data_IF_909689618011
#
_entry.id   IF_909689618011
#
_cell.length_a   1.000
_cell.length_b   1.000
_cell.length_c   1.000
_cell.angle_alpha   90.00
_cell.angle_beta   90.00
_cell.angle_gamma   90.00
#
_symmetry.space_group_name_H-M   'P 1'
#
loop_
_entity.id
_entity.type
_entity.pdbx_description
1 polymer ?
#
# COMPACT_ATOMS: atom_id res chain seq x y z
N UNK A 1 -9.91 21.12 25.46
CA UNK A 1 -10.11 20.63 27.01
C UNK A 1 -10.77 19.17 27.06
N UNK A 2 -10.15 18.33 27.95
CA UNK A 2 -10.55 17.15 28.22
C UNK A 2 -11.65 17.16 29.59
N UNK A 3 -12.75 16.54 29.28
CA UNK A 3 -13.79 16.20 30.47
C UNK A 3 -13.61 15.35 30.96
N UNK A 4 -13.71 15.44 32.52
CA UNK A 4 -13.51 14.53 33.79
C UNK A 4 -14.84 13.96 34.03
N UNK A 5 -14.77 12.66 33.84
CA UNK A 5 -15.96 11.72 34.25
C UNK A 5 -15.41 11.19 36.04
N UNK A 6 -16.33 12.09 36.87
CA UNK A 6 -16.29 11.40 37.91
C UNK A 6 -17.24 10.19 37.91
N UNK A 7 -16.33 9.57 39.11
CA UNK A 7 -17.26 8.45 39.81
C UNK A 7 -17.53 8.59 41.17
N UNK A 8 -18.86 8.08 40.82
CA UNK A 8 -20.30 8.33 42.60
C UNK A 8 -19.47 6.79 43.55
N UNK A 9 -18.97 6.78 44.05
CA UNK A 9 -19.15 6.19 45.43
C UNK A 9 -19.87 6.34 46.43
N UNK A 10 -21.28 5.10 46.62
CA UNK A 10 -21.96 5.39 47.68
C UNK A 10 -21.58 5.91 48.95
N UNK A 11 -22.71 6.66 49.22
CA UNK A 11 -22.09 7.45 51.02
C UNK A 11 -22.19 6.19 51.82
N UNK A 12 -21.60 6.14 53.01
CA UNK A 12 -21.44 5.33 54.18
C UNK A 12 -20.65 6.49 55.25
N UNK A 13 -21.29 7.14 56.21
CA UNK A 13 -20.92 8.45 56.71
C UNK A 13 -19.80 8.11 57.89
N UNK A 14 -18.55 8.44 57.46
CA UNK A 14 -17.64 8.37 58.99
C UNK A 14 -16.63 9.66 58.03
N UNK A 15 -16.01 10.05 59.26
CA UNK A 15 -15.19 11.50 59.16
C UNK A 15 -14.53 12.11 58.13
N UNK A 16 -14.34 13.07 57.72
CA UNK A 16 -13.77 13.83 56.29
C UNK A 16 -11.66 13.71 56.18
N UNK A 17 -11.57 12.17 55.99
CA UNK A 17 -9.66 12.41 55.39
C UNK A 17 -10.24 12.72 54.34
N UNK A 18 -9.36 13.92 53.85
CA UNK A 18 -9.59 13.85 51.99
C UNK A 18 -8.71 13.02 51.74
N UNK A 19 -9.26 11.98 51.56
CA UNK A 19 -8.85 11.23 50.39
C UNK A 19 -8.41 12.19 48.95
N UNK A 20 -7.53 12.57 48.42
CA UNK A 20 -6.89 13.15 47.27
C UNK A 20 -7.53 12.03 46.44
N UNK A 21 -8.84 12.42 46.15
CA UNK A 21 -9.31 11.58 44.68
C UNK A 21 -8.29 10.90 43.32
N UNK A 22 -7.95 9.75 43.45
CA UNK A 22 -7.19 9.55 42.99
C UNK A 22 -8.22 9.31 41.37
N UNK A 23 -7.80 10.55 40.63
CA UNK A 23 -8.02 10.18 39.20
C UNK A 23 -7.70 9.01 38.52
N UNK A 24 -8.78 8.43 38.87
CA UNK A 24 -8.63 6.56 37.78
C UNK A 24 -8.18 7.02 36.11
N UNK A 25 -6.64 6.63 36.05
CA UNK A 25 -6.46 6.51 34.53
C UNK A 25 -7.50 6.35 33.68
N UNK A 26 -7.88 6.73 32.20
CA UNK A 26 -9.22 6.23 31.09
C UNK A 26 -8.94 5.04 30.87
N UNK A 27 -7.68 4.03 31.04
CA UNK A 27 -6.91 3.39 31.49
C UNK A 27 -7.58 2.03 32.35
N UNK A 28 -7.66 2.52 33.85
CA UNK A 28 -8.16 1.39 34.71
C UNK A 28 -9.75 1.84 34.72
N UNK A 29 -10.42 2.90 33.84
CA UNK A 29 -11.81 2.47 33.60
C UNK A 29 -12.43 1.91 32.84
N UNK A 30 -11.60 1.60 31.55
CA UNK A 30 -11.67 0.58 30.65
C UNK A 30 -11.27 -0.81 30.68
N UNK A 31 -10.34 -0.93 31.61
CA UNK A 31 -9.86 -1.99 32.19
C UNK A 31 -11.03 -2.80 33.10
N UNK A 32 -11.75 -1.90 34.39
CA UNK A 32 -12.31 -2.41 35.14
C UNK A 32 -13.95 -2.98 34.46
N UNK A 33 -14.47 -2.07 33.32
CA UNK A 33 -15.48 -2.41 32.72
C UNK A 33 -15.61 -3.64 31.74
N UNK A 34 -13.98 -3.69 31.29
CA UNK A 34 -13.61 -5.41 30.17
C UNK A 34 -13.65 -6.35 31.42
N UNK A 35 -13.14 -6.07 32.80
CA UNK A 35 -13.11 -7.36 33.48
C UNK A 35 -14.64 -7.64 33.72
N UNK A 36 -15.34 -6.48 33.89
CA UNK A 36 -16.84 -6.77 34.29
C UNK A 36 -17.40 -7.96 33.19
N UNK A 37 -16.96 -7.74 31.53
CA UNK A 37 -17.51 -8.44 30.47
C UNK A 37 -17.16 -9.68 30.73
N UNK A 38 -15.67 -10.10 30.91
CA UNK A 38 -14.90 -11.20 31.32
C UNK A 38 -15.43 -12.25 32.50
N UNK A 39 -15.51 -11.26 33.36
CA UNK A 39 -16.38 -11.99 34.77
C UNK A 39 -18.12 -12.07 34.25
N UNK A 40 -18.73 -11.58 33.39
CA UNK A 40 -20.15 -11.61 32.69
C UNK A 40 -21.07 -11.09 33.75
N UNK A 41 -20.89 -10.16 34.69
CA UNK A 41 -21.67 -9.49 35.54
C UNK A 41 -21.97 -8.23 35.05
N UNK A 42 -23.15 -7.75 35.00
CA UNK A 42 -23.77 -6.56 34.42
C UNK A 42 -23.64 -5.86 33.03
N UNK A 43 -23.15 -7.15 32.45
CA UNK A 43 -22.47 -6.89 30.63
C UNK A 43 -23.29 -5.70 30.11
N UNK A 44 -24.36 -5.82 30.15
CA UNK A 44 -25.31 -4.21 29.44
C UNK A 44 -24.29 -2.85 30.18
N UNK A 45 -24.59 -2.58 31.58
CA UNK A 45 -23.91 -1.17 31.73
C UNK A 45 -22.22 -1.46 31.15
N UNK A 46 -21.23 -2.64 31.24
CA UNK A 46 -20.16 -2.75 30.93
C UNK A 46 -19.72 -2.02 29.28
N UNK A 47 -20.93 -2.47 28.65
CA UNK A 47 -20.91 -2.22 27.47
C UNK A 47 -21.72 -1.16 27.66
N UNK A 48 -22.49 -0.41 28.05
CA UNK A 48 -22.88 1.14 27.85
C UNK A 48 -21.49 1.89 28.07
N UNK A 49 -21.25 1.42 29.18
CA UNK A 49 -20.03 2.28 29.43
C UNK A 49 -19.16 2.76 29.07
N UNK A 50 -18.34 1.35 28.33
CA UNK A 50 -17.79 1.28 27.37
C UNK A 50 -17.34 2.23 25.96
N UNK A 51 -18.96 2.40 25.74
CA UNK A 51 -19.19 3.27 24.47
C UNK A 51 -18.89 4.90 24.83
N UNK A 52 -19.48 5.04 26.23
CA UNK A 52 -19.40 6.47 26.64
C UNK A 52 -17.93 6.73 26.69
N UNK A 53 -17.15 5.77 27.28
CA UNK A 53 -15.77 6.30 27.29
C UNK A 53 -15.31 7.10 25.99
N UNK A 54 -14.55 8.28 26.49
CA UNK A 54 -13.88 9.02 25.02
C UNK A 54 -12.19 8.86 25.35
N UNK A 55 -11.44 7.55 24.95
CA UNK A 55 -10.01 7.80 24.54
C UNK A 55 -9.27 7.40 23.70
N UNK A 56 -8.25 7.30 23.41
CA UNK A 56 -7.52 6.88 22.43
C UNK A 56 -7.62 5.15 22.24
N UNK A 57 -7.47 4.68 20.87
CA UNK A 57 -7.97 3.37 20.35
C UNK A 57 -7.12 2.63 21.45
N UNK A 58 -5.57 2.70 21.34
CA UNK A 58 -4.50 2.09 22.17
C UNK A 58 -4.87 1.56 23.91
N UNK A 59 -5.60 2.58 24.28
CA UNK A 59 -6.45 2.08 25.52
C UNK A 59 -7.20 0.80 25.40
N UNK A 60 -7.59 0.60 24.20
CA UNK A 60 -8.69 0.08 24.39
C UNK A 60 -7.76 -1.59 24.04
N UNK A 61 -7.30 -1.29 22.94
CA UNK A 61 -6.09 -2.54 22.52
C UNK A 61 -5.64 -3.45 23.75
N UNK A 62 -4.99 -2.25 24.49
CA UNK A 62 -4.04 -2.77 25.84
C UNK A 62 -4.62 -3.42 26.74
N UNK A 63 -6.29 -3.16 27.04
CA UNK A 63 -6.99 -3.84 27.62
C UNK A 63 -7.39 -5.32 27.16
N UNK A 64 -7.21 -5.75 25.76
CA UNK A 64 -7.96 -6.30 24.89
C UNK A 64 -9.36 -6.36 24.75
N UNK A 65 -9.96 -5.12 25.37
CA UNK A 65 -11.49 -4.68 24.90
C UNK A 65 -11.96 -5.43 23.63
N UNK A 66 -11.53 -5.43 22.58
CA UNK A 66 -11.94 -5.93 21.12
C UNK A 66 -11.99 -7.52 21.27
N UNK A 67 -11.33 -8.09 21.86
CA UNK A 67 -11.27 -9.41 21.96
C UNK A 67 -11.70 -9.93 23.20
N UNK A 68 -11.67 -9.77 24.40
CA UNK A 68 -12.91 -10.10 24.85
C UNK A 68 -14.25 -9.83 24.26
N UNK A 69 -14.64 -9.03 23.87
CA UNK A 69 -16.32 -8.47 22.89
C UNK A 69 -15.92 -9.80 21.79
N UNK A 70 -15.29 -10.06 20.97
CA UNK A 70 -15.49 -11.12 20.23
C UNK A 70 -15.76 -12.41 20.51
N UNK A 71 -14.95 -12.59 21.68
CA UNK A 71 -14.74 -14.08 22.33
C UNK A 71 -16.46 -14.53 22.97
N UNK A 72 -16.73 -13.29 23.94
CA UNK A 72 -18.09 -13.59 24.44
C UNK A 72 -18.79 -13.25 23.76
N UNK A 73 -20.35 -14.80 23.91
CA UNK A 73 -21.50 -14.59 23.48
C UNK A 73 -22.43 -13.72 23.77
N UNK A 74 -22.39 -12.61 23.30
CA UNK A 74 -23.60 -11.90 23.51
C UNK A 74 -24.60 -11.95 23.25
N UNK A 75 -25.64 -12.82 22.83
CA UNK A 75 -26.52 -13.22 22.23
C UNK A 75 -27.95 -12.24 22.72
N UNK A 76 -28.59 -11.67 23.75
CA UNK A 76 -29.05 -10.80 24.16
C UNK A 76 -29.30 -9.47 23.44
N UNK A 77 -27.71 -9.35 23.35
CA UNK A 77 -27.25 -7.61 23.79
C UNK A 77 -26.02 -7.41 22.43
N UNK A 78 -25.88 -8.76 21.38
CA UNK A 78 -24.95 -8.67 20.39
C UNK A 78 -25.28 -7.09 19.82
N UNK A 79 -25.89 -6.39 19.19
CA UNK A 79 -26.07 -5.05 19.18
C UNK A 79 -25.15 -4.06 19.99
N UNK A 80 -25.42 -4.00 20.86
CA UNK A 80 -24.45 -3.29 21.96
C UNK A 80 -23.00 -3.29 21.33
N UNK A 81 -22.91 -4.72 20.98
CA UNK A 81 -21.47 -5.18 20.95
C UNK A 81 -21.62 -4.94 19.72
N UNK A 82 -21.62 -5.52 18.92
CA UNK A 82 -21.62 -4.60 17.30
C UNK A 82 -21.47 -3.16 17.32
N UNK A 83 -22.05 -2.46 17.64
CA UNK A 83 -22.18 -1.01 18.14
C UNK A 83 -20.88 -0.19 18.54
N UNK A 84 -20.00 -1.07 19.40
CA UNK A 84 -19.05 -0.57 20.09
C UNK A 84 -18.01 -1.37 19.21
N UNK A 85 -17.58 -2.34 18.76
CA UNK A 85 -16.99 -2.55 17.12
C UNK A 85 -16.57 -1.66 16.47
N UNK A 86 -17.61 -1.20 15.86
CA UNK A 86 -18.07 -0.41 14.79
C UNK A 86 -17.31 1.02 14.98
N UNK A 87 -17.57 1.09 16.69
CA UNK A 87 -16.70 2.48 17.72
C UNK A 87 -15.37 2.57 16.87
N UNK A 88 -14.85 1.24 17.85
CA UNK A 88 -13.30 0.88 17.14
C UNK A 88 -12.90 0.85 16.00
N UNK A 89 -13.82 0.48 14.93
CA UNK A 89 -13.20 0.64 13.59
C UNK A 89 -13.44 2.23 12.95
N UNK A 90 -14.02 2.92 13.63
CA UNK A 90 -14.19 4.25 13.62
C UNK A 90 -13.31 5.27 13.84
N UNK A 91 -13.14 4.62 14.99
CA UNK A 91 -11.56 5.28 16.01
C UNK A 91 -10.59 5.33 14.98
N UNK A 92 -9.87 4.00 14.61
CA UNK A 92 -8.83 3.53 14.09
C UNK A 92 -8.82 4.34 12.04
N UNK A 93 -10.18 4.34 11.88
CA UNK A 93 -10.19 5.04 10.32
C UNK A 93 -9.81 6.93 10.83
N UNK A 94 -10.34 7.16 12.13
CA UNK A 94 -10.04 8.67 12.30
C UNK A 94 -8.68 9.10 12.63
N UNK A 95 -7.83 8.33 13.21
CA UNK A 95 -6.53 8.08 13.54
C UNK A 95 -5.73 8.18 12.18
N UNK A 96 -6.01 6.84 11.35
CA UNK A 96 -5.44 6.95 10.33
C UNK A 96 -5.54 8.13 9.38
N UNK A 97 -6.93 8.66 8.91
CA UNK A 97 -7.03 9.84 8.22
C UNK A 97 -6.17 10.97 9.30
N UNK A 98 -6.38 11.27 10.60
CA UNK A 98 -5.49 12.09 11.25
C UNK A 98 -4.28 12.33 11.14
N UNK A 99 -3.20 10.74 11.22
CA UNK A 99 -1.83 10.40 10.57
C UNK A 99 -1.89 10.94 9.15
N UNK A 100 -2.15 10.88 8.02
CA UNK A 100 -1.93 11.18 6.63
C UNK A 100 -2.02 12.29 6.83
N UNK A 101 -3.39 13.31 7.34
CA UNK A 101 -3.33 14.82 7.22
C UNK A 101 -2.22 15.70 7.70
N UNK A 102 -1.65 14.90 8.75
CA UNK A 102 -0.40 15.25 9.46
C UNK A 102 0.68 15.61 8.63
N UNK A 103 1.08 14.20 7.79
CA UNK A 103 1.99 13.81 6.88
C UNK A 103 1.94 14.90 5.83
N UNK A 104 0.84 15.20 5.33
CA UNK A 104 0.66 16.03 4.04
C UNK A 104 0.62 16.95 4.70
N UNK A 105 0.56 17.73 5.69
CA UNK A 105 1.02 19.04 6.32
C UNK A 105 2.65 19.12 6.72
N UNK A 106 3.27 18.51 7.01
CA UNK A 106 4.36 18.05 7.24
C UNK A 106 5.29 17.91 5.93
N UNK A 107 4.92 17.75 4.62
CA UNK A 107 5.77 17.68 3.51
C UNK A 107 6.34 16.31 3.69
N UNK A 108 6.28 15.04 4.21
CA UNK A 108 6.64 13.82 4.66
C UNK A 108 5.43 12.81 3.76
N UNK A 109 6.00 13.10 2.45
CA UNK A 109 5.20 12.12 1.42
C UNK A 109 5.85 11.26 1.53
N UNK A 110 5.93 10.25 2.69
CA UNK A 110 6.04 8.98 3.27
C UNK A 110 4.29 8.33 2.72
N UNK A 111 4.11 8.40 1.59
CA UNK A 111 2.91 7.36 1.33
C UNK A 111 3.89 6.06 1.60
N UNK A 112 3.01 5.68 3.11
CA UNK A 112 2.92 3.95 3.18
C UNK A 112 1.91 3.61 2.14
N UNK A 113 2.23 3.19 1.41
CA UNK A 113 1.66 2.28 0.31
C UNK A 113 3.02 1.01 1.15
N UNK A 114 1.36 0.12 1.86
CA UNK A 114 1.99 -0.75 2.35
C UNK A 114 2.50 -1.67 0.86
N UNK A 115 4.02 -1.73 0.63
CA UNK A 115 4.87 -2.48 -0.71
C UNK A 115 4.52 -3.69 -0.06
N UNK A 116 3.24 -4.30 -0.78
CA UNK A 116 3.42 -5.83 -0.42
C UNK A 116 4.38 -6.39 -1.63
N UNK A 117 5.87 -6.95 -1.45
CA UNK A 117 6.50 -7.31 -2.73
C UNK A 117 5.76 -8.12 -3.44
N UNK A 118 4.41 -8.93 -3.07
CA UNK A 118 3.68 -9.66 -4.37
C UNK A 118 3.01 -8.50 -5.16
N UNK A 119 2.65 -7.34 -4.29
CA UNK A 119 2.47 -5.88 -5.46
C UNK A 119 3.29 -5.37 -6.38
N UNK A 120 4.29 -5.45 -6.19
CA UNK A 120 5.27 -4.61 -6.86
C UNK A 120 5.59 -5.93 -8.24
N UNK A 121 5.52 -7.02 -8.37
CA UNK A 121 5.75 -8.49 -8.86
C UNK A 121 4.62 -8.43 -9.48
N UNK A 122 3.60 -8.26 -8.91
CA UNK A 122 1.83 -8.51 -9.82
C UNK A 122 1.84 -7.23 -10.95
N UNK A 123 3.00 -6.07 -10.73
CA UNK A 123 2.26 -4.43 -11.42
C UNK A 123 3.37 -4.58 -12.25
N UNK A 124 4.48 -5.68 -12.11
CA UNK A 124 6.03 -5.73 -12.96
C UNK A 124 5.30 -6.39 -14.06
N UNK A 125 4.34 -7.69 -13.88
CA UNK A 125 4.61 -8.63 -14.61
C UNK A 125 3.30 -8.01 -15.54
N UNK A 126 1.96 -7.15 -14.99
CA UNK A 126 1.19 -6.52 -15.99
C UNK A 126 1.57 -5.16 -16.85
N UNK A 127 3.10 -4.72 -16.70
CA UNK A 127 3.58 -4.17 -17.36
C UNK A 127 4.31 -4.96 -18.20
N UNK A 128 5.20 -5.70 -17.97
CA UNK A 128 5.71 -6.74 -19.40
C UNK A 128 4.79 -7.80 -20.48
N UNK A 129 3.71 -7.65 -19.50
CA UNK A 129 2.64 -7.97 -20.65
C UNK A 129 1.78 -7.30 -21.45
N UNK A 130 1.79 -5.90 -20.93
CA UNK A 130 1.34 -4.85 -21.69
C UNK A 130 2.36 -4.55 -22.94
N UNK A 131 3.63 -4.36 -22.82
CA UNK A 131 4.91 -4.34 -23.65
C UNK A 131 4.64 -5.28 -24.77
N UNK A 132 4.87 -6.90 -24.55
CA UNK A 132 4.80 -7.71 -25.32
C UNK A 132 3.28 -7.53 -26.39
N UNK A 133 2.34 -7.38 -25.68
CA UNK A 133 1.28 -7.27 -26.35
C UNK A 133 1.38 -5.94 -27.40
N UNK A 134 1.79 -4.95 -26.89
CA UNK A 134 2.53 -4.14 -27.91
C UNK A 134 3.24 -3.82 -28.85
N UNK A 135 4.34 -4.81 -28.29
CA UNK A 135 4.95 -5.04 -29.35
C UNK A 135 4.18 -5.75 -30.60
N UNK A 136 3.55 -7.33 -30.27
CA UNK A 136 3.17 -7.98 -31.35
C UNK A 136 2.12 -7.52 -31.93
N UNK A 137 1.27 -6.21 -31.69
CA UNK A 137 0.51 -5.23 -32.54
C UNK A 137 1.53 -4.78 -33.55
N UNK A 138 2.45 -4.12 -32.78
CA UNK A 138 3.26 -3.70 -34.32
C UNK A 138 3.50 -4.44 -34.96
N UNK A 139 3.81 -5.39 -34.97
CA UNK A 139 3.94 -6.20 -36.15
C UNK A 139 2.92 -6.87 -36.91
N UNK A 140 1.90 -7.08 -36.11
CA UNK A 140 0.48 -7.58 -36.63
C UNK A 140 -0.07 -6.71 -37.82
N UNK A 141 0.71 -5.43 -37.49
CA UNK A 141 0.27 -4.18 -37.90
C UNK A 141 0.87 -3.92 -39.40
N UNK A 142 2.41 -3.92 -39.33
CA UNK A 142 3.31 -4.48 -40.30
C UNK A 142 3.13 -5.05 -41.08
N UNK A 143 2.71 -6.27 -40.96
CA UNK A 143 2.55 -7.73 -41.69
C UNK A 143 1.20 -7.44 -42.24
N UNK A 144 0.20 -6.62 -42.02
CA UNK A 144 -1.01 -6.72 -42.09
C UNK A 144 -1.29 -5.20 -43.75
N UNK A 145 -0.25 -4.26 -43.10
CA UNK A 145 -0.14 -3.61 -43.85
C UNK A 145 0.80 -4.33 -45.22
N UNK A 146 1.77 -5.03 -45.40
CA UNK A 146 2.46 -5.28 -46.78
C UNK A 146 1.79 -6.41 -47.22
N UNK A 147 0.59 -6.74 -46.79
CA UNK A 147 -0.32 -8.34 -47.11
C UNK A 147 -1.40 -7.89 -48.03
N UNK A 148 -2.08 -6.45 -47.75
CA UNK A 148 -3.11 -5.68 -47.93
C UNK A 148 -2.62 -4.58 -49.70
N UNK A 149 -0.98 -4.27 -48.99
CA UNK A 149 -0.60 -3.02 -50.47
C UNK A 149 -0.25 -4.16 -51.39
N UNK A 150 -0.98 -4.26 -51.92
CA UNK A 150 0.05 -4.55 -53.40
C UNK A 150 0.45 -3.91 -54.31
N UNK A 151 1.38 -2.61 -53.46
CA UNK A 151 2.31 -1.63 -53.86
C UNK A 151 3.37 -2.55 -54.90
N UNK A 152 2.97 -2.45 -56.35
CA UNK A 152 3.57 -2.72 -57.63
C UNK A 152 4.73 -2.22 -57.09
N UNK A 153 5.99 -2.39 -56.84
CA UNK A 153 6.61 -1.65 -56.60
C UNK A 153 7.73 -1.21 -57.68
N UNK A 154 7.83 -0.35 -58.18
CA UNK A 154 7.93 -0.47 -59.62
C UNK A 154 9.64 -0.65 -59.80
N UNK A 155 10.05 -1.71 -60.53
CA UNK A 155 11.39 -2.50 -60.25
C UNK A 155 11.93 -1.61 -61.16
N UNK A 156 12.16 -0.07 -61.05
CA UNK A 156 13.17 0.44 -61.68
C UNK A 156 14.71 -0.02 -62.21
N UNK A 157 14.96 -0.20 -62.97
CA UNK A 157 15.90 -0.58 -63.17
C UNK A 157 16.99 0.46 -62.91
N UNK A 158 17.99 0.34 -62.12
CA UNK A 158 18.86 1.50 -62.00
C UNK A 158 19.83 1.57 -63.49
N UNK A 159 19.58 3.31 -63.50
CA UNK A 159 20.25 3.44 -64.81
C UNK A 159 21.77 3.80 -64.33
N UNK A 160 22.75 2.85 -65.11
CA UNK A 160 23.91 2.80 -64.97
C UNK A 160 24.49 4.05 -66.29
N UNK A 161 24.08 4.40 -67.10
CA UNK A 161 24.25 5.47 -68.47
C UNK A 161 25.51 6.50 -67.29
N UNK A 162 24.87 7.12 -66.32
CA UNK A 162 25.91 7.88 -65.50
C UNK A 162 27.56 7.39 -64.98
N UNK A 163 27.09 6.04 -65.02
CA UNK A 163 28.72 5.14 -64.13
C UNK A 163 29.71 4.56 -65.59
N UNK A 164 30.93 5.54 -65.67
CA UNK A 164 31.68 5.18 -66.57
C UNK A 164 32.23 4.46 -65.61
N UNK A 165 32.24 2.70 -66.11
CA UNK A 165 33.11 1.91 -65.03
C UNK A 165 34.14 2.02 -66.25
N UNK A 166 35.47 2.60 -65.77
CA UNK A 166 36.94 2.64 -66.58
C UNK A 166 37.92 1.14 -65.67
N UNK A 167 38.05 0.33 -67.26
CA UNK A 167 38.74 -0.82 -66.33
C UNK A 167 39.88 -0.18 -66.47
N UNK A 168 40.71 -1.02 -65.22
CA UNK A 168 42.13 -0.53 -64.87
C UNK A 168 42.85 -1.72 -65.55
N UNK A 169 43.53 -1.74 -66.52
CA UNK A 169 44.77 -2.58 -66.28
C UNK A 169 45.51 -2.76 -65.41
N UNK A 170 45.52 -4.23 -64.49
CA UNK A 170 46.31 -4.64 -63.77
C UNK A 170 48.13 -4.69 -64.24
N UNK A 171 48.37 -4.14 -63.99
CA UNK A 171 49.86 -4.42 -63.64
C UNK A 171 49.89 -5.20 -62.72
N UNK A 172 50.57 -6.74 -63.45
CA UNK A 172 51.33 -7.40 -62.35
C UNK A 172 52.13 -7.33 -61.23
N UNK A 173 51.86 -7.46 -60.26
CA UNK A 173 52.38 -7.69 -59.02
C UNK A 173 52.19 -8.45 -58.05
N UNK A 174 52.59 -9.59 -57.55
CA UNK A 174 51.95 -10.94 -56.65
C UNK A 174 53.25 -10.27 -55.08
N UNK A 175 52.10 -9.87 -53.96
CA UNK A 175 52.31 -10.55 -52.56
C UNK A 175 51.41 -9.82 -51.72
N UNK A 176 51.32 -10.98 -50.64
CA UNK A 176 50.06 -11.09 -49.93
C UNK A 176 50.57 -10.09 -48.50
N UNK A 177 50.24 -9.51 -47.41
CA UNK A 177 50.09 -9.06 -46.44
C UNK A 177 48.64 -8.98 -45.73
N UNK A 178 47.60 -9.66 -45.07
CA UNK A 178 47.01 -9.39 -44.45
C UNK A 178 47.28 -8.44 -43.31
N UNK A 179 46.18 -7.54 -43.31
CA UNK A 179 46.29 -7.03 -40.93
C UNK A 179 45.17 -7.58 -40.41
N UNK A 180 45.40 -8.56 -39.83
CA UNK A 180 44.77 -8.44 -38.29
C UNK A 180 44.05 -7.46 -37.49
N UNK A 181 44.07 -8.04 -36.98
CA UNK A 181 43.66 -6.58 -35.19
C UNK A 181 42.04 -5.46 -35.47
N UNK A 182 41.21 -5.69 -34.74
CA UNK A 182 40.87 -6.41 -33.29
C UNK A 182 39.53 -5.73 -33.01
N UNK A 183 38.85 -6.70 -32.00
CA UNK A 183 37.69 -5.99 -31.79
C UNK A 183 38.07 -5.19 -30.46
N UNK A 184 37.71 -4.19 -30.12
CA UNK A 184 37.60 -2.83 -28.91
C UNK A 184 35.89 -2.86 -28.62
N UNK A 185 35.68 -4.58 -27.66
CA UNK A 185 34.57 -3.85 -26.95
C UNK A 185 35.10 -2.82 -25.80
N UNK A 186 34.35 -1.80 -25.32
CA UNK A 186 34.43 -0.86 -24.16
C UNK A 186 33.11 -0.34 -23.30
N UNK A 187 32.85 -1.19 -22.46
CA UNK A 187 31.96 -1.16 -21.21
C UNK A 187 33.06 -0.29 -20.15
N UNK A 188 32.55 0.86 -19.33
CA UNK A 188 33.04 1.20 -18.38
C UNK A 188 32.01 1.18 -17.49
N UNK A 189 32.05 0.01 -16.35
CA UNK A 189 31.09 0.76 -15.33
C UNK A 189 31.79 2.17 -14.33
N UNK A 190 30.92 3.14 -13.99
CA UNK A 190 31.02 3.44 -12.99
C UNK A 190 29.47 3.52 -12.14
#
# INVERSE_FOLDING_TARGET
MPSNTVCKSRSSAIPAVRQAQKRCSAHDYVRHYTEMLVIGTRQIHALHKLREIDCPIRVFEDCLTEQVIRKNNFELYQYMADDLLRKFDAMRRKENIQAQQRLAKNGEHTAHVSFKPEFVELQKMIIEQRKESETNQLFANAMSKTKGSSSTVPRVKPDYSKFKIVKRSKASSSSSSSPSSSSSTSSPNQ
#
